data_IF_640677912856
#
_entry.id   IF_640677912856
#
_cell.length_a   1.000
_cell.length_b   1.000
_cell.length_c   1.000
_cell.angle_alpha   90.00
_cell.angle_beta   90.00
_cell.angle_gamma   90.00
#
_symmetry.space_group_name_H-M   'P 1'
#
loop_
_entity.id
_entity.type
_entity.pdbx_description
1 polymer ?
#
# COMPACT_ATOMS: atom_id res chain seq x y z
N UNK A 1 -13.24 -7.25 -6.24
CA UNK A 1 -14.27 -6.19 -5.81
C UNK A 1 -13.72 -6.26 -4.10
N UNK A 2 -13.20 -5.16 -3.79
CA UNK A 2 -13.10 -4.58 -2.36
C UNK A 2 -13.69 -4.73 -1.20
N UNK A 3 -13.78 -4.83 0.10
CA UNK A 3 -14.92 -5.52 1.33
C UNK A 3 -14.43 -4.25 2.04
N UNK A 4 -15.26 -3.61 2.53
CA UNK A 4 -15.16 -2.86 4.07
C UNK A 4 -16.24 -3.72 5.08
N UNK A 5 -16.09 -3.13 6.34
CA UNK A 5 -16.64 -3.08 7.24
C UNK A 5 -16.90 -1.78 8.05
N UNK A 6 -18.05 -1.68 8.52
CA UNK A 6 -18.41 -0.34 9.90
C UNK A 6 -17.48 -0.50 11.15
N UNK A 7 -16.71 0.31 11.37
CA UNK A 7 -16.32 0.50 12.63
C UNK A 7 -16.64 2.04 13.70
N UNK A 8 -16.60 1.02 14.92
CA UNK A 8 -18.00 2.46 15.66
C UNK A 8 -16.21 3.12 16.68
N UNK A 9 -16.58 4.52 16.47
CA UNK A 9 -15.38 5.15 17.24
C UNK A 9 -16.07 6.28 17.84
N UNK A 10 -16.48 5.52 20.03
CA UNK A 10 -15.97 6.79 20.61
C UNK A 10 -15.65 7.92 20.62
N UNK A 11 -15.98 9.55 19.87
CA UNK A 11 -15.58 10.41 20.49
C UNK A 11 -15.61 11.55 21.68
N UNK A 12 -14.25 11.51 22.31
CA UNK A 12 -13.84 11.75 23.89
C UNK A 12 -14.42 12.58 24.29
N UNK A 13 -14.77 14.02 23.45
CA UNK A 13 -14.86 15.53 23.57
C UNK A 13 -16.45 15.34 23.71
N UNK A 14 -17.45 14.52 23.13
CA UNK A 14 -19.07 14.75 23.09
C UNK A 14 -20.09 13.15 22.98
N UNK A 15 -18.91 12.50 23.45
CA UNK A 15 -19.53 11.10 23.94
C UNK A 15 -20.15 10.13 23.00
N UNK A 16 -20.50 11.04 21.75
CA UNK A 16 -21.22 10.52 20.65
C UNK A 16 -20.39 9.27 20.10
N UNK A 17 -21.03 8.34 19.62
CA UNK A 17 -20.68 7.25 18.64
C UNK A 17 -20.55 7.79 17.44
N UNK A 18 -19.52 7.57 16.52
CA UNK A 18 -19.60 7.57 15.33
C UNK A 18 -19.28 6.19 14.38
N UNK A 19 -19.49 6.02 13.19
CA UNK A 19 -18.98 5.05 12.71
C UNK A 19 -18.41 5.22 11.46
N UNK A 20 -17.19 5.06 11.07
CA UNK A 20 -16.29 4.81 9.56
C UNK A 20 -15.91 3.50 9.27
N UNK A 21 -15.79 3.63 7.39
CA UNK A 21 -15.59 2.50 6.91
C UNK A 21 -14.35 2.59 6.95
N UNK A 22 -13.64 0.88 7.37
CA UNK A 22 -12.41 -0.17 6.95
C UNK A 22 -12.59 -0.51 6.36
N UNK A 23 -11.69 -0.68 5.42
CA UNK A 23 -11.38 -2.08 4.48
C UNK A 23 -11.03 -3.61 5.51
N UNK A 24 -11.53 -4.24 4.93
CA UNK A 24 -11.46 -5.84 5.07
C UNK A 24 -9.46 -6.19 4.99
N UNK A 25 -8.88 -6.57 5.83
CA UNK A 25 -7.89 -7.24 5.52
C UNK A 25 -7.81 -8.23 4.26
N UNK A 26 -6.92 -7.39 3.36
CA UNK A 26 -6.73 -8.45 2.26
C UNK A 26 -5.69 -9.56 1.99
N UNK A 27 -6.23 -10.49 1.65
CA UNK A 27 -5.11 -11.99 1.48
C UNK A 27 -3.87 -10.72 0.04
N UNK A 28 -2.57 -11.68 0.80
CA UNK A 28 -1.58 -11.27 -0.31
C UNK A 28 -1.83 -11.54 -1.56
N UNK A 29 -1.79 -11.30 -2.50
CA UNK A 29 -1.55 -11.70 -3.96
C UNK A 29 -0.45 -12.20 -3.90
N UNK A 30 -0.32 -13.66 -4.18
CA UNK A 30 1.11 -14.09 -4.33
C UNK A 30 2.12 -13.47 -5.91
N UNK A 31 3.56 -13.43 -5.84
CA UNK A 31 4.56 -12.81 -6.66
C UNK A 31 4.30 -13.63 -7.77
N UNK A 32 4.32 -15.22 -7.23
CA UNK A 32 4.24 -16.14 -8.65
C UNK A 32 3.28 -15.95 -9.33
N UNK A 33 2.31 -15.60 -9.04
CA UNK A 33 1.04 -15.28 -9.73
C UNK A 33 0.74 -14.32 -10.76
N UNK A 34 1.64 -12.69 -10.05
CA UNK A 34 2.43 -11.94 -10.79
C UNK A 34 3.04 -12.21 -11.81
N UNK A 35 3.70 -12.56 -11.71
CA UNK A 35 4.71 -13.13 -12.41
C UNK A 35 4.28 -14.20 -13.37
N UNK A 36 3.29 -14.67 -13.05
CA UNK A 36 2.31 -15.95 -14.60
C UNK A 36 1.47 -15.10 -15.13
N UNK A 37 0.99 -14.37 -14.57
CA UNK A 37 0.23 -13.24 -15.83
C UNK A 37 0.78 -12.57 -16.70
N UNK A 38 2.25 -11.81 -15.98
CA UNK A 38 2.67 -11.02 -16.49
C UNK A 38 3.52 -11.75 -18.01
N UNK A 39 4.33 -12.80 -18.32
CA UNK A 39 4.64 -13.79 -18.65
C UNK A 39 3.61 -13.90 -20.06
N UNK A 40 2.49 -13.92 -19.25
CA UNK A 40 0.97 -14.40 -20.49
C UNK A 40 1.29 -13.05 -21.38
N UNK A 41 1.26 -12.44 -20.87
CA UNK A 41 1.25 -10.90 -21.77
C UNK A 41 2.25 -10.24 -22.33
N UNK A 42 3.45 -10.54 -22.04
CA UNK A 42 5.10 -10.75 -22.59
C UNK A 42 6.04 -11.88 -23.29
N UNK A 43 6.75 -11.51 -23.68
CA UNK A 43 6.90 -13.29 -24.24
C UNK A 43 8.33 -13.26 -23.72
N UNK A 44 8.47 -13.46 -21.76
CA UNK A 44 9.44 -13.58 -21.04
C UNK A 44 9.39 -14.74 -20.21
N UNK A 45 10.03 -15.25 -20.02
CA UNK A 45 10.14 -16.97 -19.16
C UNK A 45 10.18 -16.57 -17.75
N UNK A 46 9.12 -16.84 -16.55
CA UNK A 46 9.31 -16.47 -15.50
C UNK A 46 10.61 -16.17 -14.41
N UNK A 47 11.25 -17.58 -15.37
CA UNK A 47 12.47 -17.17 -14.31
C UNK A 47 13.52 -15.71 -14.45
N UNK A 48 13.42 -15.66 -15.95
CA UNK A 48 13.99 -14.06 -16.45
C UNK A 48 13.67 -13.02 -15.46
N UNK A 49 12.20 -13.28 -15.22
CA UNK A 49 11.48 -12.05 -15.02
C UNK A 49 11.61 -12.08 -13.34
N UNK A 50 11.69 -13.21 -12.73
CA UNK A 50 12.43 -13.27 -11.26
C UNK A 50 13.82 -12.55 -10.80
N UNK A 51 14.68 -13.02 -11.84
CA UNK A 51 16.35 -12.72 -11.99
C UNK A 51 15.91 -11.07 -12.20
N UNK A 52 14.93 -10.57 -13.31
CA UNK A 52 15.29 -9.10 -13.27
C UNK A 52 14.26 -7.84 -12.05
N UNK A 53 13.56 -8.75 -11.32
CA UNK A 53 13.14 -8.27 -10.53
C UNK A 53 14.04 -8.02 -9.45
N UNK A 54 14.74 -9.16 -9.35
CA UNK A 54 15.82 -9.71 -7.99
C UNK A 54 16.95 -8.08 -8.24
N UNK A 55 17.39 -8.44 -9.42
CA UNK A 55 18.21 -6.70 -9.31
C UNK A 55 18.23 -5.31 -9.92
N UNK A 56 16.45 -5.13 -10.35
CA UNK A 56 15.97 -3.98 -10.19
C UNK A 56 15.69 -3.98 -8.08
N UNK A 57 14.99 -4.59 -7.89
CA UNK A 57 15.19 -4.47 -6.16
C UNK A 57 16.81 -3.71 -5.32
N UNK A 58 17.38 -4.51 -6.32
CA UNK A 58 18.89 -4.19 -5.82
C UNK A 58 19.30 -2.66 -6.12
N UNK A 59 19.04 -2.67 -7.23
CA UNK A 59 19.62 -1.23 -7.93
C UNK A 59 18.73 0.07 -7.23
N UNK A 60 17.03 0.11 -6.82
CA UNK A 60 16.37 0.70 -5.80
C UNK A 60 17.28 0.66 -4.82
N UNK A 61 16.99 -0.03 -3.99
CA UNK A 61 17.99 -0.38 -2.41
C UNK A 61 19.29 0.61 -2.25
N UNK A 62 20.05 0.53 -3.65
CA UNK A 62 21.26 1.23 -3.52
C UNK A 62 21.39 2.38 -4.15
N UNK A 63 20.48 3.01 -4.83
CA UNK A 63 20.06 4.53 -5.34
C UNK A 63 19.66 5.22 -4.19
N UNK A 64 18.91 4.43 -3.39
CA UNK A 64 18.29 4.81 -1.66
C UNK A 64 18.93 5.51 -0.67
N UNK A 65 20.25 4.23 -1.11
CA UNK A 65 21.29 4.10 0.11
C UNK A 65 22.32 5.78 -0.44
N UNK A 66 22.49 5.68 -1.92
CA UNK A 66 23.24 6.68 -2.26
C UNK A 66 22.50 7.92 -2.25
N UNK A 67 21.60 8.04 -1.39
CA UNK A 67 20.73 9.75 -1.32
C UNK A 67 19.63 9.99 -2.18
N UNK A 68 19.39 9.24 -3.70
CA UNK A 68 18.76 9.05 -4.74
C UNK A 68 17.29 9.22 -4.17
N UNK A 69 16.29 9.59 -4.48
CA UNK A 69 15.01 9.46 -4.82
C UNK A 69 14.49 8.17 -6.24
N UNK A 70 13.74 7.53 -5.70
CA UNK A 70 13.44 6.62 -7.12
C UNK A 70 12.46 6.73 -7.57
N UNK A 71 12.40 6.67 -8.91
CA UNK A 71 10.84 7.28 -9.56
C UNK A 71 10.90 5.16 -10.39
N UNK A 72 9.73 4.86 -10.07
CA UNK A 72 9.21 3.51 -10.91
C UNK A 72 8.23 3.96 -11.87
N UNK A 73 8.35 4.10 -12.99
CA UNK A 73 7.53 4.27 -14.14
C UNK A 73 6.34 5.38 -13.73
N UNK A 74 5.31 4.73 -14.10
CA UNK A 74 3.81 5.10 -13.60
C UNK A 74 3.48 4.62 -12.28
N UNK A 75 4.02 3.79 -11.68
CA UNK A 75 3.46 3.29 -10.27
C UNK A 75 3.59 4.47 -9.29
N UNK A 76 4.14 5.22 -8.99
CA UNK A 76 4.89 5.92 -7.74
C UNK A 76 7.12 5.96 -8.32
N UNK A 77 7.12 6.46 -6.58
CA UNK A 77 8.51 6.75 -6.03
C UNK A 77 8.57 6.72 -4.56
N UNK A 78 10.08 6.08 -4.73
CA UNK A 78 10.77 5.62 -3.51
C UNK A 78 11.17 7.08 -2.78
N UNK A 79 11.36 7.18 -1.39
CA UNK A 79 11.75 8.46 -0.52
C UNK A 79 11.94 8.05 0.39
N UNK A 80 13.18 8.42 0.74
CA UNK A 80 13.64 8.11 2.61
C UNK A 80 13.15 9.58 3.27
N UNK A 81 12.88 8.91 4.34
CA UNK A 81 12.42 10.26 5.57
C UNK A 81 13.34 9.48 6.62
N UNK A 82 13.72 10.72 7.16
CA UNK A 82 14.39 10.63 8.24
C UNK A 82 13.71 11.70 9.35
N UNK A 83 13.80 10.72 10.93
CA UNK A 83 13.04 11.36 12.00
C UNK A 83 14.38 11.67 13.23
N UNK A 84 13.77 12.28 13.84
CA UNK A 84 15.07 12.92 14.83
C UNK A 84 14.15 13.32 16.21
N UNK A 85 14.76 13.33 16.98
CA UNK A 85 14.46 14.04 18.09
C UNK A 85 14.87 15.63 17.91
N UNK A 86 13.73 16.53 19.03
CA UNK A 86 13.75 17.84 18.62
C UNK A 86 14.50 18.57 19.81
N UNK A 87 15.50 19.14 19.25
CA UNK A 87 16.56 19.86 20.21
C UNK A 87 16.26 21.32 20.63
N UNK A 88 16.63 22.22 21.33
CA UNK A 88 16.12 23.67 21.60
C UNK A 88 17.23 24.47 21.01
N UNK A 89 18.84 23.60 20.50
CA UNK A 89 19.89 24.50 19.97
C UNK A 89 20.43 23.66 18.92
N UNK A 90 21.15 24.10 17.77
CA UNK A 90 21.81 23.50 16.94
C UNK A 90 23.23 23.19 17.52
N UNK A 91 23.70 23.22 18.78
CA UNK A 91 24.45 22.38 19.34
C UNK A 91 24.47 21.58 20.12
N UNK A 92 23.18 21.64 20.68
CA UNK A 92 22.50 20.51 21.07
C UNK A 92 22.86 19.22 20.33
N UNK A 93 22.27 19.26 18.91
CA UNK A 93 22.14 18.00 18.02
C UNK A 93 23.34 17.43 17.85
N UNK A 94 23.10 15.59 18.17
CA UNK A 94 24.06 15.46 17.89
C UNK A 94 23.74 14.31 16.73
N UNK A 95 24.43 13.39 16.43
CA UNK A 95 24.00 12.14 16.05
C UNK A 95 23.10 10.99 16.42
N UNK A 96 23.34 10.86 18.09
CA UNK A 96 22.07 10.44 18.87
C UNK A 96 20.94 10.38 19.30
N UNK A 97 20.81 12.30 18.30
CA UNK A 97 18.94 12.35 18.51
C UNK A 97 18.37 12.03 16.53
N UNK A 98 19.24 11.09 15.92
CA UNK A 98 18.27 10.71 14.88
C UNK A 98 18.31 9.12 15.33
N UNK A 99 16.57 9.19 15.14
CA UNK A 99 15.64 8.41 15.58
C UNK A 99 15.64 7.05 14.72
N UNK A 100 15.36 7.49 13.46
CA UNK A 100 15.35 6.39 12.25
C UNK A 100 15.23 6.94 10.59
N UNK A 101 15.66 6.06 10.01
CA UNK A 101 15.38 6.06 8.75
C UNK A 101 14.09 5.06 8.23
N UNK A 102 13.27 6.10 7.51
CA UNK A 102 12.32 4.96 6.28
C UNK A 102 12.01 5.41 5.06
N UNK A 103 11.43 3.98 4.48
CA UNK A 103 11.35 4.43 3.16
C UNK A 103 9.56 4.64 3.31
N UNK A 104 9.33 5.87 2.34
CA UNK A 104 8.16 6.17 1.84
C UNK A 104 7.95 6.06 0.25
N UNK A 105 6.59 5.24 0.20
CA UNK A 105 6.25 5.09 -0.90
C UNK A 105 5.43 5.86 -1.54
N UNK A 106 5.34 6.60 -2.56
CA UNK A 106 4.46 7.71 -3.06
C UNK A 106 3.85 7.13 -4.50
N UNK A 107 2.77 7.00 -4.77
CA UNK A 107 1.83 6.44 -5.67
C UNK A 107 1.92 7.63 -7.16
N UNK A 108 2.25 7.41 -8.47
CA UNK A 108 1.80 8.39 -9.38
C UNK A 108 0.41 8.38 -9.36
N UNK A 109 0.11 9.69 -10.25
CA UNK A 109 -1.15 10.40 -10.69
C UNK A 109 -2.16 8.97 -11.36
N UNK A 110 -1.45 8.41 -11.95
CA UNK A 110 -1.86 7.08 -12.83
C UNK A 110 -2.42 6.20 -12.07
N UNK A 111 -1.77 5.52 -11.16
CA UNK A 111 -2.25 4.87 -9.83
C UNK A 111 -3.04 5.05 -9.07
N UNK A 112 -3.31 6.61 -8.32
CA UNK A 112 -4.29 7.32 -7.76
C UNK A 112 -5.56 7.65 -8.65
N UNK A 113 -5.58 7.52 -9.99
CA UNK A 113 -6.57 7.34 -10.75
C UNK A 113 -7.10 6.06 -10.78
N UNK A 114 -6.46 4.84 -10.96
CA UNK A 114 -6.95 3.65 -11.03
C UNK A 114 -7.61 3.22 -9.85
N UNK A 115 -6.93 3.33 -8.73
CA UNK A 115 -7.56 3.15 -7.67
C UNK A 115 -8.70 3.85 -6.90
N UNK A 116 -9.45 5.61 -7.73
CA UNK A 116 -10.20 5.90 -6.68
C UNK A 116 -11.13 5.40 -6.68
N UNK A 117 -12.62 5.89 -6.31
CA UNK A 117 -13.96 6.10 -5.76
C UNK A 117 -14.45 5.70 -6.90
N UNK A 118 -14.21 7.10 -7.94
CA UNK A 118 -14.72 7.66 -9.16
C UNK A 118 -14.42 6.56 -9.79
N UNK A 119 -13.73 5.69 -10.28
CA UNK A 119 -13.39 4.42 -11.53
C UNK A 119 -13.86 3.35 -11.26
N UNK A 120 -14.75 3.38 -12.32
CA UNK A 120 -15.79 1.95 -12.44
C UNK A 120 -15.49 0.67 -12.13
N UNK A 121 -13.73 0.23 -12.62
CA UNK A 121 -13.28 -0.94 -12.19
C UNK A 121 -13.15 -1.18 -10.32
N UNK A 122 -13.52 -0.09 -9.52
CA UNK A 122 -12.82 -0.20 -7.70
C UNK A 122 -14.80 -0.49 -7.50
N UNK A 123 -14.97 -2.06 -7.36
CA UNK A 123 -16.21 -1.79 -6.70
C UNK A 123 -15.56 -2.30 -5.00
N UNK A 124 -16.73 -1.57 -4.44
CA UNK A 124 -16.93 -1.61 -3.28
C UNK A 124 -17.79 -1.94 -2.11
N UNK A 125 -17.75 -3.12 -1.63
CA UNK A 125 -18.81 -3.62 -0.94
C UNK A 125 -19.15 -3.94 0.90
N UNK A 126 -20.46 -3.84 1.30
CA UNK A 126 -20.34 -4.08 2.79
C UNK A 126 -20.07 -5.65 3.29
N UNK A 127 -19.02 -5.57 3.61
CA UNK A 127 -19.31 -7.62 4.54
C UNK A 127 -20.56 -7.71 4.98
N UNK A 128 -21.07 -7.20 5.95
CA UNK A 128 -22.37 -7.63 6.42
C UNK A 128 -23.43 -8.13 5.31
N UNK A 129 -23.64 -7.07 4.42
CA UNK A 129 -24.30 -7.77 3.41
C UNK A 129 -24.34 -8.68 2.32
N UNK A 130 -22.88 -8.92 2.50
CA UNK A 130 -22.55 -10.26 1.43
C UNK A 130 -22.92 -11.43 2.39
N UNK A 131 -23.07 -11.52 3.60
CA UNK A 131 -22.90 -12.40 3.86
C UNK A 131 -24.85 -13.06 4.32
N UNK A 132 -25.94 -12.05 4.14
CA UNK A 132 -26.88 -12.28 3.47
C UNK A 132 -27.42 -12.58 2.58
N UNK A 133 -26.86 -12.50 1.31
CA UNK A 133 -27.36 -13.31 -0.03
C UNK A 133 -26.85 -14.86 0.27
N UNK A 134 -26.07 -15.04 0.89
CA UNK A 134 -25.53 -16.59 0.77
C UNK A 134 -26.29 -17.54 2.07
N UNK A 135 -27.24 -16.39 2.77
CA UNK A 135 -28.23 -17.13 3.55
C UNK A 135 -29.49 -17.37 3.10
N UNK A 136 -29.75 -16.71 2.11
CA UNK A 136 -31.04 -16.55 1.57
C UNK A 136 -31.30 -17.86 0.09
N UNK A 137 -29.83 -18.68 -0.16
CA UNK A 137 -29.78 -19.57 -1.43
C UNK A 137 -29.78 -20.92 -1.13
N UNK A 138 -30.33 -20.91 0.06
CA UNK A 138 -30.53 -22.94 0.64
C UNK A 138 -31.65 -23.10 1.64
N UNK A 139 -32.55 -22.11 1.13
CA UNK A 139 -33.90 -22.87 1.22
C UNK A 139 -34.36 -23.02 0.29
N UNK A 140 -34.72 -24.34 -0.23
CA UNK A 140 -35.34 -25.21 -1.09
C UNK A 140 -35.20 -26.43 -0.51
#
# INVERSE_FOLDING_TARGET
>A
MLKYNLMERANPITNKTMFHANLVPATPFPLEMIVANVCENCNIKPIQLLNALYYLEKEIIKALQDGYSVRLGDIGSFHLRLSSVSVPSKEDFSAESLRSLKVRFIPNTRMKKELSLTNSKVVLVREDECNEERGKGNEV
#
